data_IF_370955559134
#
_entry.id   IF_370955559134
#
_cell.length_a   1.000
_cell.length_b   1.000
_cell.length_c   1.000
_cell.angle_alpha   90.00
_cell.angle_beta   90.00
_cell.angle_gamma   90.00
#
_symmetry.space_group_name_H-M   'P 1'
#
loop_
_entity.id
_entity.type
_entity.pdbx_description
1 polymer ?
#
# COMPACT_ATOMS: atom_id res chain seq x y z
N UNK A 1 4.08 15.06 0.25
CA UNK A 1 5.45 14.22 1.13
C UNK A 1 5.49 13.62 1.19
N UNK A 2 4.93 12.72 1.75
CA UNK A 2 4.94 11.49 2.65
C UNK A 2 5.77 10.27 1.37
N UNK A 3 5.05 10.32 0.17
CA UNK A 3 4.87 9.75 -1.01
C UNK A 3 6.67 9.81 -2.25
N UNK A 4 7.07 11.07 -1.77
CA UNK A 4 8.58 11.46 -2.06
C UNK A 4 9.58 11.24 -1.55
N UNK A 5 9.04 11.24 0.39
CA UNK A 5 10.37 10.71 1.39
C UNK A 5 10.46 9.22 1.18
N UNK A 6 9.05 8.83 0.93
CA UNK A 6 9.30 6.63 0.82
C UNK A 6 9.73 6.29 -0.47
N UNK A 7 9.70 7.64 -1.33
CA UNK A 7 10.69 6.75 -2.36
C UNK A 7 12.13 6.80 -2.33
N UNK A 8 12.50 8.02 -2.06
CA UNK A 8 13.63 8.53 -1.60
C UNK A 8 14.24 7.35 -0.48
N UNK A 9 13.83 7.22 0.50
CA UNK A 9 14.13 5.70 1.20
C UNK A 9 13.96 4.55 0.59
N UNK A 10 12.89 4.38 -0.61
CA UNK A 10 13.64 3.02 -1.02
C UNK A 10 14.40 3.09 -2.26
N UNK A 11 14.85 4.44 -2.88
CA UNK A 11 15.76 4.24 -3.64
C UNK A 11 17.00 3.70 -2.92
N UNK A 12 17.30 4.69 -1.84
CA UNK A 12 18.42 4.40 -0.99
C UNK A 12 18.63 2.87 0.00
N UNK A 13 17.58 2.27 0.00
CA UNK A 13 17.81 0.91 0.46
C UNK A 13 18.00 -0.36 -0.72
N UNK A 14 17.65 0.50 -1.98
CA UNK A 14 17.92 -0.65 -3.51
C UNK A 14 19.52 -1.05 -3.42
N UNK A 15 19.37 -2.07 -4.06
CA UNK A 15 20.39 -2.85 -3.81
C UNK A 15 19.98 -3.74 -5.14
N UNK A 16 21.35 -3.77 -6.15
CA UNK A 16 21.28 -4.47 -7.29
C UNK A 16 21.77 -6.18 -7.29
N UNK A 17 21.12 -6.63 -7.91
CA UNK A 17 20.80 -8.25 -7.76
C UNK A 17 19.75 -8.79 -6.72
N UNK A 18 18.75 -7.90 -6.00
CA UNK A 18 17.55 -8.28 -5.22
C UNK A 18 16.21 -7.26 -5.48
N UNK A 19 15.47 -8.13 -5.11
CA UNK A 19 14.18 -7.23 -5.59
C UNK A 19 13.24 -7.53 -4.26
N UNK A 20 12.56 -6.09 -4.24
CA UNK A 20 11.81 -5.78 -2.52
C UNK A 20 10.58 -6.81 -3.19
N UNK A 21 10.43 -7.07 -2.09
CA UNK A 21 8.86 -8.18 -2.14
C UNK A 21 7.70 -7.33 -1.61
N UNK A 22 8.00 -6.56 -0.17
CA UNK A 22 6.97 -5.49 0.32
C UNK A 22 8.15 -4.45 0.59
N UNK A 23 7.05 -3.21 0.79
CA UNK A 23 7.42 -2.19 1.31
C UNK A 23 5.86 -1.49 2.31
N UNK A 24 6.67 -0.83 3.41
CA UNK A 24 5.28 0.10 3.87
C UNK A 24 5.81 1.05 4.76
N UNK A 25 5.18 2.67 4.90
CA UNK A 25 5.36 3.33 5.44
C UNK A 25 4.24 3.24 6.72
N UNK A 26 5.08 3.58 8.20
CA UNK A 26 5.12 3.51 9.30
C UNK A 26 4.97 4.86 9.89
N UNK A 27 4.01 5.04 10.44
CA UNK A 27 3.95 6.66 11.41
C UNK A 27 3.40 6.41 12.74
N UNK A 28 4.69 6.62 13.32
CA UNK A 28 4.49 6.69 14.52
C UNK A 28 4.07 8.03 15.39
N UNK A 29 3.25 8.43 16.73
CA UNK A 29 3.50 9.47 16.66
C UNK A 29 2.35 10.94 16.28
N UNK A 30 1.27 10.03 15.82
CA UNK A 30 0.49 10.77 15.10
C UNK A 30 -0.30 11.70 16.36
N UNK A 31 -0.18 13.14 16.15
CA UNK A 31 -0.31 14.57 16.83
C UNK A 31 -1.43 15.17 16.07
N UNK A 32 -2.69 15.96 16.85
CA UNK A 32 -3.36 16.42 16.00
C UNK A 32 -2.67 17.58 15.13
N UNK A 33 -2.99 18.08 14.03
CA UNK A 33 -2.77 19.00 13.12
C UNK A 33 -2.40 20.61 13.71
N UNK A 34 -3.37 20.66 14.51
CA UNK A 34 -3.43 21.96 15.54
C UNK A 34 -2.14 22.47 15.96
N UNK A 35 -1.67 21.18 16.69
CA UNK A 35 -0.51 20.68 17.20
C UNK A 35 0.78 20.54 16.78
N UNK A 36 0.79 20.74 15.70
CA UNK A 36 2.02 20.35 14.22
C UNK A 36 3.01 21.22 14.45
N UNK A 37 4.75 21.11 15.36
CA UNK A 37 5.37 21.90 15.16
C UNK A 37 5.66 22.60 14.16
N UNK A 38 5.64 24.15 13.91
CA UNK A 38 5.50 24.89 12.88
C UNK A 38 7.71 24.94 12.43
N UNK A 39 7.57 25.09 11.60
CA UNK A 39 9.17 24.92 11.41
C UNK A 39 9.81 26.01 10.28
N UNK A 40 11.01 26.57 10.38
CA UNK A 40 11.46 27.87 10.10
C UNK A 40 11.07 27.97 8.87
N UNK A 41 10.98 26.83 7.86
CA UNK A 41 10.73 26.92 6.50
C UNK A 41 9.43 25.81 6.03
N UNK A 42 8.32 26.93 6.04
CA UNK A 42 7.01 26.08 6.20
C UNK A 42 6.54 26.69 4.18
N UNK A 43 6.52 25.26 3.88
CA UNK A 43 6.01 25.90 2.52
C UNK A 43 4.20 26.17 2.56
N UNK A 44 3.58 26.88 2.03
CA UNK A 44 2.33 27.36 2.12
C UNK A 44 1.23 25.85 1.58
N UNK A 45 0.71 25.34 2.39
CA UNK A 45 0.31 24.15 2.66
C UNK A 45 -1.16 24.21 2.14
N UNK A 46 -1.85 25.59 1.64
CA UNK A 46 -3.29 25.76 1.89
C UNK A 46 -3.81 24.97 0.73
N UNK A 47 -3.38 25.07 -0.44
CA UNK A 47 -3.35 24.41 -2.26
C UNK A 47 -3.17 23.09 -1.80
N UNK A 48 -2.28 22.23 -1.05
CA UNK A 48 -2.18 20.69 -0.90
C UNK A 48 -3.17 20.35 0.19
N UNK A 49 -4.40 21.06 1.50
CA UNK A 49 -4.88 20.73 2.39
C UNK A 49 -6.33 20.54 1.23
N UNK A 50 -6.35 21.54 0.62
CA UNK A 50 -7.73 21.65 -0.61
C UNK A 50 -7.83 20.87 -0.92
N UNK A 51 -6.97 20.75 -1.91
CA UNK A 51 -6.59 18.90 -2.83
C UNK A 51 -6.97 17.79 -2.35
N UNK A 52 -6.34 17.88 -1.05
CA UNK A 52 -6.71 16.35 -0.56
C UNK A 52 -8.15 16.13 0.26
N UNK A 53 -8.49 17.40 0.48
CA UNK A 53 -9.85 17.45 1.36
C UNK A 53 -11.19 16.89 -0.33
N UNK A 54 -10.62 17.39 -1.38
CA UNK A 54 -11.30 17.25 -2.55
C UNK A 54 -11.06 15.64 -3.53
N UNK A 55 -10.03 15.31 -3.17
CA UNK A 55 -10.10 13.79 -3.15
C UNK A 55 -10.74 12.95 -2.37
N UNK A 56 -10.74 13.40 -0.94
CA UNK A 56 -11.47 12.70 0.12
C UNK A 56 -13.10 12.84 -0.43
N UNK A 57 -13.17 14.11 -0.47
CA UNK A 57 -14.94 14.19 -0.82
C UNK A 57 -15.07 12.98 -2.14
N UNK A 58 -14.23 13.26 -3.39
CA UNK A 58 -14.24 12.07 -4.35
C UNK A 58 -14.82 10.82 -4.08
N UNK A 59 -13.36 9.96 -3.36
CA UNK A 59 -13.68 8.90 -2.49
C UNK A 59 -14.87 8.26 -1.53
N UNK A 60 -15.55 9.67 -0.99
CA UNK A 60 -16.81 9.19 -0.44
C UNK A 60 -17.21 9.10 -1.39
N UNK A 61 -17.73 9.42 -2.41
CA UNK A 61 -18.76 9.36 -3.76
C UNK A 61 -18.96 8.61 -4.13
N UNK A 62 -17.80 8.09 -4.87
CA UNK A 62 -17.92 7.08 -5.71
C UNK A 62 -16.63 5.52 -5.70
N UNK A 63 -16.47 6.05 -3.86
CA UNK A 63 -16.11 4.85 -3.63
C UNK A 63 -14.52 4.63 -3.28
N UNK A 64 -14.28 4.02 -2.57
CA UNK A 64 -12.99 3.56 -1.99
C UNK A 64 -10.96 3.95 -3.07
N UNK A 65 -10.70 4.34 -3.20
CA UNK A 65 -9.68 4.56 -4.23
C UNK A 65 -10.45 5.14 -5.42
N UNK A 66 -11.62 6.00 -6.21
CA UNK A 66 -12.04 5.88 -7.22
C UNK A 66 -10.79 7.09 -7.38
N UNK A 67 -10.27 8.34 -6.78
CA UNK A 67 -9.46 8.71 -7.57
C UNK A 67 -7.99 8.92 -6.67
N UNK A 68 -7.02 8.23 -7.42
CA UNK A 68 -5.57 7.94 -6.42
C UNK A 68 -4.46 8.99 -6.68
N UNK A 69 -3.69 9.58 -5.87
CA UNK A 69 -2.13 10.08 -6.77
C UNK A 69 -1.60 9.28 -8.11
N UNK A 70 -1.60 9.80 -9.21
CA UNK A 70 -1.34 9.20 -10.96
C UNK A 70 0.54 8.28 -9.91
N UNK A 71 1.74 8.56 -9.05
CA UNK A 71 2.50 7.83 -8.53
C UNK A 71 2.20 6.94 -7.87
N UNK A 72 0.92 6.39 -7.47
CA UNK A 72 0.20 5.54 -7.12
C UNK A 72 0.35 3.74 -7.88
N UNK A 73 0.32 4.48 -8.81
CA UNK A 73 -0.58 3.60 -9.99
C UNK A 73 -1.60 3.17 -10.00
N UNK A 74 -2.11 2.49 -11.09
CA UNK A 74 -3.56 2.81 -11.43
C UNK A 74 -4.17 0.72 -11.46
N UNK A 75 -2.93 -0.25 -11.41
CA UNK A 75 -3.02 -1.27 -11.33
C UNK A 75 -2.82 -1.62 -9.96
N UNK A 76 -4.07 -3.13 -9.28
CA UNK A 76 -3.58 -3.08 -7.99
C UNK A 76 -3.39 -4.76 -8.43
N UNK A 77 -2.54 -5.27 -9.02
CA UNK A 77 -2.00 -6.79 -9.14
C UNK A 77 -2.00 -7.53 -7.91
N UNK A 78 -2.33 -7.11 -7.06
CA UNK A 78 -1.72 -7.23 -5.94
C UNK A 78 -2.81 -8.41 -4.75
N UNK A 79 -3.10 -9.77 -6.14
CA UNK A 79 -3.68 -10.90 -5.55
C UNK A 79 -2.68 -11.88 -4.08
N UNK A 80 -3.43 -12.41 -3.59
CA UNK A 80 -2.81 -13.12 -2.49
C UNK A 80 -2.36 -13.98 -3.43
N UNK A 81 -0.92 -14.15 -3.50
CA UNK A 81 -0.26 -14.85 -4.16
C UNK A 81 -0.20 -16.07 -2.74
N UNK A 82 -0.90 -17.59 -3.17
CA UNK A 82 -0.87 -18.55 -2.49
C UNK A 82 -0.31 -19.64 -3.32
N UNK A 83 0.84 -19.41 -3.88
CA UNK A 83 1.82 -20.16 -4.92
C UNK A 83 2.20 -21.65 -3.53
N UNK A 84 2.32 -21.51 -2.71
CA UNK A 84 2.76 -22.85 -1.52
C UNK A 84 1.55 -23.14 -1.22
N UNK A 85 0.24 -22.79 -1.18
CA UNK A 85 -1.24 -23.82 -1.01
C UNK A 85 -0.92 -24.75 -0.78
N UNK A 86 -1.43 -25.79 0.26
CA UNK A 86 -1.51 -27.34 0.03
C UNK A 86 -3.01 -27.50 -0.44
N UNK A 87 -3.19 -28.68 -1.46
CA UNK A 87 -4.25 -28.97 -1.63
C UNK A 87 -5.27 -29.04 -0.64
N UNK A 88 -6.50 -28.93 -1.21
CA UNK A 88 -7.68 -28.97 0.09
C UNK A 88 -8.17 -30.58 -0.08
N UNK A 89 -7.03 -31.21 0.88
CA UNK A 89 -7.55 -32.13 1.29
C UNK A 89 -8.60 -32.88 2.14
N UNK A 90 -8.82 -31.72 3.04
CA UNK A 90 -10.08 -31.75 3.79
C UNK A 90 -11.61 -31.75 3.27
N UNK A 91 -11.71 -30.76 2.23
CA UNK A 91 -12.94 -29.75 1.62
C UNK A 91 -13.15 -30.38 0.26
N UNK A 92 -12.16 -30.74 -0.68
CA UNK A 92 -12.44 -31.21 -1.70
C UNK A 92 -11.59 -32.59 -2.09
N UNK A 93 -12.37 -33.78 -2.04
CA UNK A 93 -12.13 -35.16 -1.77
C UNK A 93 -11.13 -35.44 -3.56
N UNK A 94 -11.91 -34.50 -4.10
CA UNK A 94 -10.80 -35.45 -5.56
C UNK A 94 -9.69 -34.61 -5.58
N UNK A 95 -9.12 -33.76 -4.42
CA UNK A 95 -7.61 -33.68 -4.21
C UNK A 95 -6.59 -34.26 -3.43
N UNK A 96 -7.79 -35.33 -2.69
CA UNK A 96 -7.13 -36.21 -1.57
C UNK A 96 -5.90 -37.15 -2.77
N UNK A 97 -5.14 -37.72 -1.72
CA UNK A 97 -3.91 -38.40 -2.72
C UNK A 97 -4.56 -39.92 -2.64
N UNK A 98 -4.69 -40.97 -3.83
CA UNK A 98 -5.30 -42.20 -4.06
C UNK A 98 -3.72 -43.36 -3.64
N UNK A 99 -4.14 -44.20 -2.78
CA UNK A 99 -2.91 -45.32 -2.67
C UNK A 99 -3.57 -46.28 -3.43
N UNK A 100 -2.54 -47.12 -4.06
CA UNK A 100 -3.24 -48.59 -4.79
C UNK A 100 -2.47 -49.28 -3.44
N UNK A 101 -3.59 -50.19 -3.11
CA UNK A 101 -2.72 -51.62 -2.33
C UNK A 101 -2.76 -52.52 -3.64
N UNK A 102 -1.25 -53.32 -3.29
CA UNK A 102 -0.87 -54.33 -4.24
C UNK A 102 -1.44 -56.02 -4.00
#
# INVERSE_FOLDING_TARGET
>A
MLLAYTRRGIESAWREGYGITKAGVMLEDLIDADRRPRTLFEDDSGRRDRLMVAMDQVNMRFGKFAVVPASQGFKREWAARSDSKSPNYTTRIAEVPAVKAR
#
